data_IF_908159690546
#
_entry.id   IF_908159690546
#
_cell.length_a   1.000
_cell.length_b   1.000
_cell.length_c   1.000
_cell.angle_alpha   90.00
_cell.angle_beta   90.00
_cell.angle_gamma   90.00
#
_symmetry.space_group_name_H-M   'P 1'
#
loop_
_entity.id
_entity.type
_entity.pdbx_description
1 polymer ?
#
# COMPACT_ATOMS: atom_id res chain seq x y z
N UNK A 1 1.50 1.62 18.98
CA UNK A 1 0.53 2.41 18.11
C UNK A 1 1.42 3.35 17.32
N UNK A 2 1.29 3.20 15.83
CA UNK A 2 2.15 3.83 15.11
C UNK A 2 2.05 5.20 15.16
N UNK A 3 2.98 6.38 15.71
CA UNK A 3 3.16 7.75 15.64
C UNK A 3 3.96 8.26 14.36
N UNK A 4 4.40 7.22 13.75
CA UNK A 4 5.43 8.02 12.68
C UNK A 4 4.19 7.63 11.19
N UNK A 5 4.83 9.02 10.28
CA UNK A 5 4.09 8.41 8.94
C UNK A 5 2.52 8.34 8.86
N UNK A 6 1.91 9.20 9.77
CA UNK A 6 0.55 9.32 9.98
C UNK A 6 -0.34 9.33 8.06
N UNK A 7 0.05 10.01 7.31
CA UNK A 7 -0.55 10.48 6.19
C UNK A 7 0.11 9.14 5.10
N UNK A 8 1.14 7.99 4.95
CA UNK A 8 0.75 7.41 4.66
C UNK A 8 0.44 5.72 4.76
N UNK A 9 0.46 6.02 6.15
CA UNK A 9 -0.05 4.92 6.76
C UNK A 9 -2.11 4.72 6.69
N UNK A 10 -2.26 6.27 6.30
CA UNK A 10 -3.78 6.66 6.07
C UNK A 10 -3.84 6.18 5.38
N UNK A 11 -2.96 6.47 3.65
CA UNK A 11 -3.79 6.23 2.32
C UNK A 11 -3.53 4.64 2.23
N UNK A 12 -2.42 3.52 3.22
CA UNK A 12 -2.63 2.21 3.56
C UNK A 12 -3.73 1.28 3.80
N UNK A 13 -4.11 2.35 4.83
CA UNK A 13 -5.08 2.20 5.57
C UNK A 13 -6.69 2.02 4.10
N UNK A 14 -6.92 3.33 3.88
CA UNK A 14 -8.04 3.49 2.78
C UNK A 14 -7.82 2.28 1.08
N UNK A 15 -6.76 2.03 1.10
CA UNK A 15 -6.72 1.36 -0.23
C UNK A 15 -6.59 -0.13 0.89
N UNK A 16 -7.01 -0.23 1.85
CA UNK A 16 -7.47 -1.94 1.96
C UNK A 16 -6.02 -2.63 2.06
N UNK A 17 -4.55 -1.95 2.41
CA UNK A 17 -3.60 -3.13 2.42
C UNK A 17 -2.99 -2.80 3.82
N UNK A 18 -3.37 -1.75 5.20
CA UNK A 18 -2.92 -1.93 6.42
C UNK A 18 -3.87 -1.71 7.34
N UNK A 19 -3.97 -2.74 8.04
CA UNK A 19 -5.17 -3.16 9.11
C UNK A 19 -4.67 -1.61 10.18
N UNK A 20 -5.33 -1.21 10.70
CA UNK A 20 -5.05 -0.17 12.22
C UNK A 20 -5.04 -0.80 13.19
N UNK A 21 -4.57 -0.65 14.02
CA UNK A 21 -4.11 -1.42 15.31
C UNK A 21 -5.14 -0.63 16.61
N UNK A 22 -5.81 0.06 16.12
CA UNK A 22 -6.45 0.44 17.15
C UNK A 22 -7.99 -0.06 17.19
N UNK A 23 -8.41 -0.95 16.18
CA UNK A 23 -9.51 -1.29 16.12
C UNK A 23 -9.47 -2.82 16.86
N UNK A 24 -9.68 -2.83 18.24
CA UNK A 24 -9.47 -4.27 19.08
C UNK A 24 -11.08 -5.17 18.54
N UNK A 25 -11.48 -4.81 17.80
CA UNK A 25 -13.10 -5.31 17.88
C UNK A 25 -12.68 -6.59 16.87
N UNK A 26 -13.65 -7.58 17.15
CA UNK A 26 -13.16 -9.40 16.33
C UNK A 26 -14.02 -8.92 14.64
N UNK A 27 -14.94 -8.30 15.09
CA UNK A 27 -15.70 -7.47 14.05
C UNK A 27 -15.33 -7.01 12.86
N UNK A 28 -14.75 -5.82 13.17
CA UNK A 28 -14.07 -4.91 12.43
C UNK A 28 -12.98 -5.05 11.64
N UNK A 29 -11.78 -6.14 12.12
CA UNK A 29 -10.89 -6.62 11.57
C UNK A 29 -11.30 -7.70 11.07
N UNK A 30 -12.41 -8.27 10.92
CA UNK A 30 -12.94 -9.43 10.22
C UNK A 30 -13.17 -8.96 8.88
N UNK A 31 -14.19 -7.63 9.17
CA UNK A 31 -14.56 -7.11 8.07
C UNK A 31 -13.65 -6.19 7.25
N UNK A 32 -12.19 -5.83 8.01
CA UNK A 32 -11.60 -5.19 7.21
C UNK A 32 -10.58 -6.67 6.66
N UNK A 33 -10.49 -7.65 6.90
CA UNK A 33 -10.15 -8.79 5.87
C UNK A 33 -10.66 -8.81 4.27
N UNK A 34 -12.14 -8.83 4.81
CA UNK A 34 -13.01 -9.01 3.94
C UNK A 34 -12.53 -7.71 2.65
N UNK A 35 -13.10 -6.66 3.30
CA UNK A 35 -12.53 -5.76 2.20
C UNK A 35 -10.97 -5.83 1.73
N UNK A 36 -9.79 -6.38 1.90
CA UNK A 36 -8.21 -6.70 1.58
C UNK A 36 -8.72 -7.31 0.73
N UNK A 37 -9.60 -8.48 0.96
CA UNK A 37 -9.41 -9.53 -0.13
C UNK A 37 -9.95 -8.92 -1.56
N UNK A 38 -11.47 -8.67 -1.26
CA UNK A 38 -12.02 -7.33 -2.25
C UNK A 38 -11.41 -6.80 -3.29
N UNK A 39 -10.41 -5.60 -2.27
CA UNK A 39 -9.70 -4.97 -3.30
C UNK A 39 -9.02 -5.68 -3.99
N UNK A 40 -8.23 -7.13 -3.69
CA UNK A 40 -7.07 -7.78 -4.29
C UNK A 40 -8.12 -8.51 -5.53
N UNK A 41 -9.07 -8.91 -5.35
CA UNK A 41 -10.04 -9.49 -6.11
C UNK A 41 -10.12 -8.37 -7.36
N UNK A 42 -10.47 -7.49 -7.02
CA UNK A 42 -10.41 -5.99 -8.12
C UNK A 42 -9.40 -6.20 -9.24
N UNK A 43 -8.54 -6.00 -7.99
CA UNK A 43 -7.21 -5.66 -8.69
C UNK A 43 -6.77 -6.72 -9.54
N UNK A 44 -6.77 -8.07 -9.17
CA UNK A 44 -6.88 -9.09 -10.02
C UNK A 44 -7.50 -9.38 -11.41
N UNK A 45 -9.09 -9.06 -10.86
CA UNK A 45 -9.41 -8.96 -12.19
C UNK A 45 -9.50 -8.23 -12.81
N UNK A 46 -8.89 -6.96 -13.13
CA UNK A 46 -8.64 -5.60 -13.84
C UNK A 46 -7.30 -6.16 -14.25
N UNK A 47 -6.29 -7.01 -14.18
CA UNK A 47 -5.14 -7.66 -14.72
C UNK A 47 -5.32 -8.62 -15.86
N UNK A 48 -7.36 -9.70 -15.34
CA UNK A 48 -7.28 -10.62 -16.18
C UNK A 48 -8.10 -9.83 -17.92
N UNK A 49 -8.65 -9.30 -17.44
CA UNK A 49 -9.58 -8.28 -18.27
C UNK A 49 -8.44 -7.09 -19.28
N UNK A 50 -7.45 -6.98 -18.61
CA UNK A 50 -6.05 -6.19 -19.49
C UNK A 50 -5.26 -7.56 -20.41
N UNK A 51 -5.22 -8.33 -19.68
CA UNK A 51 -4.75 -9.26 -20.95
C UNK A 51 -5.54 -10.45 -21.62
N UNK A 52 -7.23 -9.98 -21.36
CA UNK A 52 -8.19 -10.88 -22.12
C UNK A 52 -7.86 -9.07 -23.51
N UNK A 53 -7.90 -8.33 -23.13
CA UNK A 53 -8.28 -6.59 -23.99
C UNK A 53 -6.65 -6.80 -25.15
N UNK A 54 -5.33 -7.26 -24.13
CA UNK A 54 -4.19 -7.47 -25.15
C UNK A 54 -4.58 -8.63 -26.28
N UNK A 55 -4.85 -9.59 -26.03
CA UNK A 55 -5.13 -11.30 -26.64
C UNK A 55 -6.06 -10.62 -28.10
N UNK A 56 -7.10 -10.04 -27.63
CA UNK A 56 -7.66 -8.78 -28.74
C UNK A 56 -7.38 -7.98 -29.63
N UNK A 57 -6.47 -7.30 -29.15
CA UNK A 57 -6.17 -5.81 -29.91
C UNK A 57 -6.19 -6.40 -31.80
N UNK A 58 -5.71 -5.98 -32.13
CA UNK A 58 -5.76 -5.42 -33.60
C UNK A 58 -4.57 -5.03 -33.53
N UNK A 59 -3.53 -5.44 -34.75
CA UNK A 59 -2.16 -5.58 -35.36
C UNK A 59 -2.04 -3.71 -35.26
N UNK A 60 -2.92 -3.14 -34.93
CA UNK A 60 -2.27 -1.86 -34.59
C UNK A 60 -1.20 -1.87 -33.43
N UNK A 61 0.07 -0.87 -34.05
CA UNK A 61 0.91 -0.99 -32.57
C UNK A 61 0.50 -0.26 -31.59
N UNK A 62 0.33 0.83 -31.81
CA UNK A 62 -0.07 2.19 -30.88
C UNK A 62 -0.74 1.30 -29.80
N UNK A 63 -2.47 1.06 -29.92
CA UNK A 63 -3.49 0.53 -29.35
C UNK A 63 -2.61 -0.71 -28.54
N UNK A 64 -1.99 -1.57 -28.97
CA UNK A 64 -1.45 -2.58 -28.34
C UNK A 64 -0.42 -1.92 -27.03
N UNK A 65 0.48 -1.31 -27.81
CA UNK A 65 1.32 -0.95 -26.79
C UNK A 65 0.55 0.21 -25.92
N UNK A 66 0.00 0.84 -25.68
CA UNK A 66 -0.90 1.45 -24.84
C UNK A 66 -1.88 0.34 -23.79
N UNK A 67 -2.10 -0.70 -24.48
CA UNK A 67 -3.40 -1.42 -23.42
C UNK A 67 -1.97 -2.17 -22.72
N UNK A 68 -0.60 -2.86 -23.39
CA UNK A 68 0.12 -3.11 -22.76
C UNK A 68 0.88 -2.44 -21.39
N UNK A 69 1.08 -1.48 -21.78
CA UNK A 69 1.95 -0.66 -20.81
C UNK A 69 0.59 -0.44 -19.16
N UNK A 70 -0.67 -0.05 -19.92
CA UNK A 70 -1.36 0.05 -18.33
C UNK A 70 -1.30 -1.15 -18.10
N UNK A 71 -1.31 -2.81 -18.87
CA UNK A 71 -1.41 -4.04 -18.04
C UNK A 71 -0.07 -4.23 -17.36
N UNK A 72 1.05 -3.85 -17.98
CA UNK A 72 1.99 -3.74 -17.33
C UNK A 72 2.28 -2.87 -15.62
N UNK A 73 1.04 -1.79 -16.17
CA UNK A 73 1.65 -1.21 -14.60
C UNK A 73 0.57 -1.95 -13.67
N UNK A 74 -0.68 -2.09 -13.93
CA UNK A 74 -1.51 -3.30 -13.22
C UNK A 74 -0.71 -4.45 -12.45
N UNK A 75 0.36 -4.88 -13.12
CA UNK A 75 0.64 -6.28 -12.70
C UNK A 75 1.79 -5.56 -11.64
N UNK A 76 2.65 -4.48 -11.80
CA UNK A 76 3.83 -4.28 -11.07
C UNK A 76 2.84 -3.51 -9.40
N UNK A 77 1.67 -3.14 -9.59
CA UNK A 77 0.51 -2.68 -8.40
C UNK A 77 0.07 -4.11 -7.74
N UNK A 78 -0.17 -4.97 -8.52
CA UNK A 78 -0.53 -6.15 -7.99
C UNK A 78 0.75 -6.97 -6.91
N UNK A 79 1.53 -6.80 -7.46
CA UNK A 79 3.42 -7.00 -6.45
C UNK A 79 3.98 -6.86 -5.79
N UNK A 80 3.29 -5.05 -5.47
CA UNK A 80 3.98 -4.61 -4.34
C UNK A 80 2.22 -4.90 -3.21
N UNK A 81 0.99 -4.79 -4.15
CA UNK A 81 -0.11 -5.03 -2.88
C UNK A 81 1.20 -6.20 -1.96
N UNK A 82 1.17 -7.50 -2.89
CA UNK A 82 1.15 -9.00 -2.25
C UNK A 82 2.60 -8.74 -0.83
N UNK A 83 3.49 -8.14 -1.97
CA UNK A 83 4.57 -7.38 -1.15
C UNK A 83 4.16 -6.90 0.01
N UNK A 84 3.77 -5.80 0.16
CA UNK A 84 3.35 -4.94 1.38
C UNK A 84 2.42 -6.41 2.64
N UNK A 85 1.33 -7.24 1.46
CA UNK A 85 0.59 -8.15 2.84
C UNK A 85 1.80 -8.87 3.09
N UNK A 86 2.62 -9.65 2.46
CA UNK A 86 3.86 -10.63 2.79
C UNK A 86 4.33 -10.49 3.77
N UNK A 87 5.02 -8.84 3.22
CA UNK A 87 6.36 -8.75 4.19
C UNK A 87 5.95 -7.66 5.61
N UNK A 88 4.47 -7.67 5.57
CA UNK A 88 3.67 -6.57 6.69
C UNK A 88 4.76 -6.73 8.33
N UNK A 89 5.24 -8.05 8.80
CA UNK A 89 5.87 -8.12 9.96
C UNK A 89 7.23 -7.56 9.31
N UNK A 90 7.94 -7.55 8.63
CA UNK A 90 9.08 -6.98 8.49
C UNK A 90 9.16 -5.23 8.41
N UNK A 91 7.55 -5.05 7.82
CA UNK A 91 7.11 -3.66 8.12
C UNK A 91 6.95 -3.12 9.31
N UNK A 92 6.59 -3.50 9.95
CA UNK A 92 6.15 -3.45 11.46
C UNK A 92 7.31 -2.91 12.52
N UNK A 93 8.29 -3.92 12.35
CA UNK A 93 10.12 -4.37 12.75
C UNK A 93 10.83 -3.16 12.41
N UNK A 94 10.77 -2.74 11.27
CA UNK A 94 11.80 -1.62 10.62
C UNK A 94 11.03 -0.14 11.17
N UNK A 95 9.31 -0.14 11.44
CA UNK A 95 8.75 1.18 12.24
C UNK A 95 9.56 1.17 13.31
N UNK A 96 9.04 -0.09 14.24
CA UNK A 96 9.79 -0.08 15.37
C UNK A 96 11.33 0.29 15.59
N UNK A 97 12.02 -0.46 14.59
CA UNK A 97 13.16 0.38 14.88
C UNK A 97 13.50 1.94 14.30
N UNK A 98 12.67 2.41 13.54
CA UNK A 98 12.75 3.60 13.70
C UNK A 98 12.40 4.76 14.99
N UNK A 99 11.40 4.22 15.64
CA UNK A 99 10.86 4.76 17.26
C UNK A 99 12.32 4.90 18.47
N UNK A 100 13.06 3.53 17.92
CA UNK A 100 14.29 3.32 19.13
C UNK A 100 15.09 4.21 18.64
N UNK A 101 16.54 4.34 19.42
CA UNK A 101 17.64 4.80 19.54
C UNK A 101 18.44 3.88 18.41
N UNK A 102 19.00 3.78 17.37
CA UNK A 102 19.58 5.33 17.49
C UNK A 102 18.83 6.26 16.14
N UNK A 103 17.71 5.81 15.72
CA UNK A 103 17.10 6.49 14.92
C UNK A 103 15.58 7.58 15.50
N UNK A 104 15.56 7.43 17.28
CA UNK A 104 14.50 8.20 17.40
C UNK A 104 15.04 9.55 17.60
N UNK A 105 14.48 10.61 17.51
CA UNK A 105 14.84 11.99 17.73
C UNK A 105 15.38 12.48 19.22
N UNK A 106 16.61 12.82 18.99
CA UNK A 106 17.20 13.02 20.07
C UNK A 106 17.20 14.86 20.72
N UNK A 107 16.79 15.64 20.09
CA UNK A 107 17.34 16.98 19.60
C UNK A 107 16.04 17.96 19.65
N UNK A 108 15.90 18.66 20.42
CA UNK A 108 14.65 19.97 19.95
C UNK A 108 14.64 19.86 18.48
N UNK A 109 15.30 20.09 17.83
CA UNK A 109 15.91 20.17 16.16
C UNK A 109 15.12 18.85 15.43
N UNK A 110 15.38 17.98 16.20
CA UNK A 110 15.00 16.68 15.28
C UNK A 110 13.71 16.64 16.01
N UNK A 111 13.46 16.78 16.70
CA UNK A 111 11.93 16.72 16.91
C UNK A 111 11.41 17.91 16.30
N UNK A 112 11.42 18.90 15.52
CA UNK A 112 11.31 19.85 15.23
C UNK A 112 10.59 19.63 13.72
N UNK A 113 11.82 18.78 13.25
CA UNK A 113 11.63 18.23 11.64
C UNK A 113 11.03 17.07 11.67
N UNK A 114 11.05 15.91 12.64
CA UNK A 114 10.12 15.42 12.83
C UNK A 114 8.32 15.31 12.81
N UNK A 115 8.05 16.38 13.39
CA UNK A 115 6.60 16.99 13.63
C UNK A 115 6.40 17.82 11.97
N UNK A 116 7.29 18.35 11.76
CA UNK A 116 7.04 19.17 10.23
C UNK A 116 6.78 18.08 9.07
N UNK A 117 7.52 16.76 9.21
CA UNK A 117 6.92 15.47 8.27
C UNK A 117 5.85 14.27 8.84
N UNK A 118 5.82 14.22 9.86
CA UNK A 118 4.75 13.37 10.70
C UNK A 118 3.20 14.63 10.09
N UNK A 119 3.14 15.90 10.29
CA UNK A 119 1.86 16.28 9.59
C UNK A 119 2.60 16.58 8.21
N UNK A 120 3.14 16.47 7.21
CA UNK A 120 3.17 16.48 5.92
C UNK A 120 2.39 15.78 5.12
N UNK A 121 0.95 15.80 4.96
CA UNK A 121 -0.08 15.18 4.29
C UNK A 121 0.14 15.56 2.74
N UNK A 122 1.33 15.40 2.35
CA UNK A 122 1.49 15.70 0.98
C UNK A 122 1.61 17.10 0.85
#
# INVERSE_FOLDING_TARGET
MMSILPASFGLLQISGLWMPSHWQSPILQLLYKFFTVFVLLLIYWFVVTGLTELIRSPPNAEEFTDNLFILLTMITVCGKYLNVVICRESIVEMLDILQQNPCAPRNDAEVAIQNKWDRFIW
#
